data_IF_818261684675
#
_entry.id   IF_818261684675
#
_cell.length_a   1.000
_cell.length_b   1.000
_cell.length_c   1.000
_cell.angle_alpha   90.00
_cell.angle_beta   90.00
_cell.angle_gamma   90.00
#
_symmetry.space_group_name_H-M   'P 1'
#
loop_
_entity.id
_entity.type
_entity.pdbx_description
1 polymer ?
#
# COMPACT_ATOMS: atom_id res chain seq x y z
N UNK A 1 -4.83 9.63 -3.21
CA UNK A 1 -3.87 11.00 -2.33
C UNK A 1 -3.03 11.21 -2.94
N UNK A 2 -1.45 10.90 -3.17
CA UNK A 2 -0.10 11.05 -4.16
C UNK A 2 -0.52 11.73 -5.03
N UNK A 3 -1.90 11.24 -5.87
CA UNK A 3 -1.85 12.02 -7.12
C UNK A 3 -2.82 13.57 -6.96
N UNK A 4 -2.99 13.89 -6.10
CA UNK A 4 -3.88 15.16 -5.72
C UNK A 4 -2.77 15.91 -4.65
N UNK A 5 -1.96 15.26 -4.51
CA UNK A 5 -0.33 16.07 -3.65
C UNK A 5 0.17 16.83 -4.39
N UNK A 6 0.56 15.53 -5.98
CA UNK A 6 1.28 15.82 -6.64
C UNK A 6 0.82 17.39 -7.96
N UNK A 7 -0.66 17.78 -8.35
CA UNK A 7 -0.96 18.72 -8.26
C UNK A 7 -0.46 19.74 -7.86
N UNK A 8 0.01 20.38 -6.04
CA UNK A 8 0.79 21.37 -5.78
C UNK A 8 1.43 21.70 -6.53
N UNK A 9 2.08 23.28 -6.83
CA UNK A 9 2.43 23.86 -7.88
C UNK A 9 4.18 23.55 -7.75
N UNK A 10 4.50 23.47 -6.32
CA UNK A 10 5.58 23.18 -6.03
C UNK A 10 6.05 21.29 -6.12
N UNK A 11 5.04 20.90 -5.93
CA UNK A 11 5.27 19.31 -5.20
C UNK A 11 5.02 18.89 -7.61
N UNK A 12 4.25 19.43 -8.15
CA UNK A 12 4.58 19.18 -9.82
C UNK A 12 5.70 19.73 -10.34
N UNK A 13 6.35 20.83 -9.61
CA UNK A 13 7.87 20.95 -10.60
C UNK A 13 8.55 20.01 -9.61
N UNK A 14 8.75 20.05 -8.55
CA UNK A 14 10.01 18.87 -8.03
C UNK A 14 9.91 17.33 -8.92
N UNK A 15 8.68 16.81 -8.62
CA UNK A 15 8.14 15.30 -9.63
C UNK A 15 8.84 15.23 -10.95
N UNK A 16 8.75 16.72 -11.75
CA UNK A 16 9.14 17.10 -13.41
C UNK A 16 10.44 17.16 -13.57
N UNK A 17 10.87 17.75 -12.83
CA UNK A 17 12.78 17.67 -12.40
C UNK A 17 13.03 16.37 -12.29
N UNK A 18 12.64 15.66 -11.19
CA UNK A 18 13.51 14.23 -10.79
C UNK A 18 13.29 13.51 -12.36
N UNK A 19 11.97 13.45 -12.80
CA UNK A 19 11.67 12.94 -13.88
C UNK A 19 12.49 13.18 -15.02
N UNK A 20 13.01 14.58 -15.44
CA UNK A 20 13.76 14.56 -16.33
C UNK A 20 15.41 14.16 -16.30
N UNK A 21 15.58 13.91 -14.53
CA UNK A 21 16.92 13.23 -14.41
C UNK A 21 16.74 11.80 -14.53
N UNK A 22 16.13 11.58 -14.17
CA UNK A 22 15.46 9.90 -14.58
C UNK A 22 15.80 9.47 -15.91
N UNK A 23 14.57 10.43 -16.74
CA UNK A 23 14.60 10.17 -18.28
C UNK A 23 16.30 10.23 -19.25
N UNK A 24 16.89 11.20 -18.67
CA UNK A 24 18.43 11.50 -19.56
C UNK A 24 18.86 10.51 -18.79
N UNK A 25 19.18 9.88 -17.68
CA UNK A 25 20.18 9.13 -17.43
C UNK A 25 19.95 8.00 -17.92
N UNK A 26 18.36 7.41 -18.15
CA UNK A 26 17.97 5.90 -18.44
C UNK A 26 17.89 6.23 -19.94
N UNK A 27 17.51 7.55 -21.06
CA UNK A 27 17.85 7.20 -22.11
C UNK A 27 19.10 6.79 -22.89
N UNK A 28 20.59 6.77 -21.95
CA UNK A 28 21.52 6.26 -22.95
C UNK A 28 21.92 5.09 -22.02
N UNK A 29 22.36 3.80 -22.43
CA UNK A 29 23.18 3.15 -21.76
C UNK A 29 24.79 3.47 -21.55
N UNK A 30 25.74 4.40 -22.01
CA UNK A 30 26.52 4.50 -21.08
C UNK A 30 26.52 5.14 -20.23
N UNK A 31 25.59 6.20 -20.16
CA UNK A 31 25.21 6.92 -18.94
C UNK A 31 24.49 6.49 -17.60
N UNK A 32 23.40 4.99 -18.26
CA UNK A 32 22.55 4.14 -17.35
C UNK A 32 23.87 3.25 -16.62
N UNK A 33 25.08 2.53 -17.40
CA UNK A 33 25.79 2.05 -16.79
C UNK A 33 26.89 2.92 -16.08
N UNK A 34 27.14 4.25 -16.54
CA UNK A 34 27.99 5.30 -15.18
C UNK A 34 27.16 4.94 -14.22
N UNK A 35 25.92 5.54 -14.03
CA UNK A 35 24.95 5.95 -13.13
C UNK A 35 25.51 4.19 -11.71
N UNK A 36 25.25 3.51 -12.41
CA UNK A 36 26.15 1.82 -11.98
C UNK A 36 26.71 1.67 -11.50
N UNK A 37 27.90 2.44 -11.59
CA UNK A 37 29.21 2.28 -10.81
C UNK A 37 29.14 3.15 -9.92
N UNK A 38 28.28 4.24 -10.03
CA UNK A 38 28.45 5.33 -9.01
C UNK A 38 27.76 4.36 -7.67
N UNK A 39 26.17 4.10 -7.86
CA UNK A 39 25.90 4.10 -7.20
C UNK A 39 25.78 2.18 -6.44
N UNK A 40 26.69 1.36 -6.91
CA UNK A 40 26.79 0.27 -7.06
C UNK A 40 25.49 -0.73 -7.16
N UNK A 41 25.06 -0.80 -8.33
CA UNK A 41 24.25 -1.35 -9.14
C UNK A 41 22.97 -0.49 -8.69
N UNK A 42 22.39 0.19 -7.96
CA UNK A 42 21.38 0.51 -7.53
C UNK A 42 20.28 1.49 -8.30
N UNK A 43 19.35 1.34 -9.11
CA UNK A 43 18.33 1.59 -9.77
C UNK A 43 17.89 3.17 -9.41
N UNK A 44 17.25 4.42 -10.32
CA UNK A 44 16.37 5.14 -9.62
C UNK A 44 14.68 5.22 -9.64
N UNK A 45 14.46 4.17 -11.03
CA UNK A 45 13.40 3.84 -11.05
C UNK A 45 12.67 2.47 -10.97
N UNK A 46 11.49 2.10 -11.22
CA UNK A 46 11.20 1.60 -10.42
C UNK A 46 9.72 0.31 -11.77
N UNK A 47 10.50 0.10 -12.69
CA UNK A 47 8.79 -0.46 -13.48
C UNK A 47 8.21 -1.24 -13.04
N UNK A 48 7.14 -1.02 -13.38
CA UNK A 48 5.36 -2.14 -13.23
C UNK A 48 4.81 -1.44 -11.86
N UNK A 49 5.33 -0.15 -11.18
CA UNK A 49 4.42 0.01 -10.43
C UNK A 49 3.45 1.34 -10.75
N UNK A 50 1.83 1.55 -10.25
CA UNK A 50 1.52 2.88 -10.12
C UNK A 50 2.02 3.63 -10.93
N UNK A 51 2.02 4.65 -12.11
CA UNK A 51 2.37 5.56 -12.39
C UNK A 51 3.27 6.79 -11.09
N UNK A 52 1.84 7.08 -9.97
CA UNK A 52 2.03 7.70 -9.04
C UNK A 52 2.61 7.56 -8.33
N UNK A 53 2.77 6.09 -7.81
CA UNK A 53 3.96 5.90 -6.77
C UNK A 53 5.26 5.75 -7.23
N UNK A 54 5.16 5.46 -8.56
CA UNK A 54 6.84 5.44 -9.05
C UNK A 54 8.14 6.52 -9.38
N UNK A 55 6.91 7.62 -9.13
CA UNK A 55 7.37 9.25 -9.24
C UNK A 55 7.69 9.60 -8.20
N UNK A 56 7.40 8.53 -7.38
CA UNK A 56 7.60 9.54 -5.85
C UNK A 56 8.97 8.51 -4.68
N UNK A 57 8.80 7.41 -5.99
CA UNK A 57 10.09 6.20 -5.39
C UNK A 57 11.24 6.45 -6.01
N UNK A 58 10.93 6.90 -7.74
CA UNK A 58 11.78 7.75 -8.07
C UNK A 58 12.64 8.71 -7.51
N UNK A 59 11.91 10.03 -7.13
CA UNK A 59 12.07 11.08 -6.29
C UNK A 59 12.63 10.92 -5.07
N UNK A 60 12.40 9.54 -4.53
CA UNK A 60 13.17 9.26 -2.66
C UNK A 60 14.71 8.61 -3.52
N UNK A 61 15.25 7.66 -4.53
CA UNK A 61 15.95 7.10 -4.92
C UNK A 61 16.60 8.36 -5.12
N UNK A 62 16.35 9.08 -6.32
CA UNK A 62 17.30 10.80 -6.69
C UNK A 62 17.98 11.30 -5.43
N UNK A 63 17.29 11.62 -4.60
CA UNK A 63 17.56 12.14 -3.27
C UNK A 63 17.75 11.24 -2.32
N UNK A 64 18.29 9.86 -1.91
CA UNK A 64 18.95 8.72 -1.71
C UNK A 64 20.61 9.14 -2.33
N UNK A 65 20.85 9.16 -3.55
CA UNK A 65 21.63 8.74 -4.33
C UNK A 65 22.09 10.21 -4.37
N UNK A 66 21.85 11.40 -4.02
CA UNK A 66 22.43 13.10 -4.07
C UNK A 66 23.95 13.08 -4.54
N UNK A 67 24.79 12.74 -3.58
CA UNK A 67 26.37 12.38 -2.89
C UNK A 67 26.83 12.06 -4.92
N UNK A 68 26.39 10.45 -4.74
CA UNK A 68 26.92 9.70 -5.97
C UNK A 68 26.36 10.89 -7.64
N UNK A 69 24.94 11.26 -7.46
CA UNK A 69 24.79 12.06 -8.48
C UNK A 69 25.66 13.03 -8.85
N UNK A 70 26.14 13.70 -8.01
CA UNK A 70 26.96 14.78 -7.92
C UNK A 70 28.30 14.64 -8.26
N UNK A 71 28.59 13.29 -7.31
CA UNK A 71 30.14 12.49 -7.46
C UNK A 71 30.04 12.53 -9.33
N UNK A 72 29.17 11.54 -9.75
CA UNK A 72 29.27 11.12 -11.06
C UNK A 72 29.11 12.59 -12.23
N UNK A 73 28.63 13.55 -12.33
CA UNK A 73 28.62 14.58 -12.92
C UNK A 73 29.84 15.46 -12.92
N UNK A 74 30.38 14.95 -11.75
CA UNK A 74 31.85 15.92 -11.40
C UNK A 74 32.82 15.23 -11.76
N UNK A 75 32.99 13.86 -11.60
CA UNK A 75 34.12 12.78 -12.19
C UNK A 75 34.69 13.06 -13.54
N UNK A 76 36.09 12.58 -13.47
CA UNK A 76 36.53 12.95 -14.77
C UNK A 76 36.62 12.01 -16.08
N UNK A 77 36.06 10.69 -15.81
CA UNK A 77 35.00 10.11 -16.42
C UNK A 77 33.84 10.71 -17.24
N UNK A 78 33.02 11.48 -16.55
CA UNK A 78 31.90 11.81 -16.73
C UNK A 78 32.51 13.42 -17.93
N UNK A 79 33.33 14.09 -17.28
CA UNK A 79 34.34 15.76 -18.11
C UNK A 79 34.92 15.39 -19.18
N UNK A 80 35.25 13.93 -19.41
CA UNK A 80 36.28 13.80 -20.53
C UNK A 80 35.09 12.65 -21.55
N UNK A 81 33.84 12.58 -21.35
CA UNK A 81 32.62 11.67 -22.28
C UNK A 81 32.24 12.94 -23.41
N UNK A 82 31.34 12.28 -24.00
CA UNK A 82 30.94 13.11 -25.34
C UNK A 82 29.39 13.71 -24.74
N UNK A 83 28.79 12.91 -24.06
CA UNK A 83 27.80 13.62 -23.17
C UNK A 83 27.68 14.63 -22.77
N UNK A 84 28.75 14.69 -22.06
CA UNK A 84 29.11 16.12 -20.92
C UNK A 84 29.02 17.71 -21.71
N UNK A 85 28.71 17.31 -23.00
CA UNK A 85 29.08 18.68 -23.87
C UNK A 85 27.52 19.04 -24.30
N UNK A 86 26.22 18.04 -23.77
CA UNK A 86 25.04 18.37 -24.47
C UNK A 86 25.03 19.93 -23.54
N UNK A 87 23.65 20.03 -24.53
CA UNK A 87 22.89 20.94 -23.83
C UNK A 87 21.83 20.31 -22.67
N UNK A 88 21.79 19.34 -22.53
CA UNK A 88 20.54 18.18 -22.03
C UNK A 88 21.44 17.91 -20.51
N UNK A 89 22.74 17.56 -20.44
CA UNK A 89 23.36 17.34 -19.87
C UNK A 89 24.02 18.16 -18.92
N UNK A 90 24.03 19.61 -19.20
CA UNK A 90 24.27 20.60 -18.58
C UNK A 90 23.00 21.06 -17.61
N UNK A 91 21.80 21.11 -18.52
CA UNK A 91 20.99 21.39 -17.81
C UNK A 91 20.54 20.30 -16.63
N UNK A 92 20.65 19.01 -16.90
CA UNK A 92 20.72 18.25 -15.50
C UNK A 92 21.61 18.24 -14.51
N UNK A 93 22.85 18.90 -15.01
CA UNK A 93 24.10 19.10 -14.24
C UNK A 93 23.56 20.18 -13.28
N UNK A 94 23.09 21.25 -13.90
CA UNK A 94 22.57 22.51 -13.77
C UNK A 94 21.26 22.62 -12.48
N UNK A 95 20.87 21.56 -12.46
CA UNK A 95 19.60 21.45 -11.78
C UNK A 95 20.01 20.42 -10.59
N UNK A 96 21.04 19.72 -10.20
CA UNK A 96 21.48 19.21 -9.68
C UNK A 96 22.71 19.52 -8.38
N UNK A 97 23.23 20.99 -9.06
CA UNK A 97 23.50 21.91 -8.29
C UNK A 97 23.03 23.15 -7.54
N UNK A 98 21.22 22.23 -7.58
CA UNK A 98 20.96 23.76 -7.50
C UNK A 98 20.00 23.03 -6.07
N UNK A 99 20.61 24.21 -4.95
CA UNK A 99 19.93 24.03 -3.61
C UNK A 99 18.47 23.31 -3.77
N UNK A 100 17.74 24.61 -4.43
CA UNK A 100 15.97 25.21 -4.32
C UNK A 100 15.48 23.32 -4.70
N UNK A 101 16.57 22.42 -5.43
CA UNK A 101 15.37 21.34 -6.12
C UNK A 101 15.58 20.24 -4.95
N UNK A 102 16.76 19.87 -4.56
CA UNK A 102 16.92 19.34 -3.63
C UNK A 102 16.45 19.67 -2.11
N UNK A 103 16.08 20.89 -1.40
CA UNK A 103 15.28 21.15 -0.48
C UNK A 103 13.87 20.76 -0.60
N UNK A 104 13.39 20.88 -1.93
CA UNK A 104 11.89 20.93 -2.36
C UNK A 104 11.89 18.81 -2.27
N UNK A 105 12.72 18.14 -3.26
CA UNK A 105 12.61 17.63 -3.07
C UNK A 105 12.60 16.21 -1.69
N UNK A 106 13.53 16.46 -0.82
CA UNK A 106 13.51 15.86 0.53
C UNK A 106 12.37 16.18 1.65
N UNK A 107 11.89 17.57 1.03
CA UNK A 107 10.40 17.90 1.71
C UNK A 107 9.23 17.04 0.95
N UNK A 108 9.33 16.99 -0.29
CA UNK A 108 8.01 15.74 -0.84
C UNK A 108 7.99 14.78 -0.57
N UNK A 109 9.82 13.80 -0.28
CA UNK A 109 9.61 12.42 0.01
C UNK A 109 9.42 12.51 1.62
N UNK A 110 9.73 13.59 2.74
CA UNK A 110 9.43 13.40 3.95
C UNK A 110 8.10 13.09 4.06
N UNK A 111 7.31 13.86 3.17
CA UNK A 111 6.09 14.44 3.51
C UNK A 111 5.18 13.21 2.91
N UNK A 112 5.59 12.35 2.09
CA UNK A 112 5.06 11.22 1.39
C UNK A 112 5.36 9.75 1.64
N UNK A 113 6.67 9.77 2.11
CA UNK A 113 7.23 8.35 3.09
C UNK A 113 5.87 7.78 3.67
N UNK A 114 5.36 8.08 4.82
CA UNK A 114 4.37 7.46 5.43
C UNK A 114 3.31 6.72 4.35
N UNK A 115 2.74 7.56 3.18
CA UNK A 115 1.59 7.36 2.31
C UNK A 115 2.13 6.11 1.54
N UNK A 116 3.24 6.35 1.25
CA UNK A 116 4.18 4.79 0.24
C UNK A 116 3.93 3.55 1.52
N UNK A 117 4.70 3.84 2.35
CA UNK A 117 4.31 2.65 3.57
C UNK A 117 3.22 2.25 3.63
N UNK A 118 2.12 2.90 3.80
CA UNK A 118 0.70 2.31 3.46
C UNK A 118 0.12 1.62 2.50
N UNK A 119 0.33 2.10 1.57
CA UNK A 119 0.46 1.66 0.07
C UNK A 119 1.43 0.30 -0.11
N UNK A 120 2.42 0.35 0.53
CA UNK A 120 3.00 -1.12 0.73
C UNK A 120 2.02 -2.11 1.80
N UNK A 121 1.76 -1.66 2.63
CA UNK A 121 0.68 -2.59 3.53
C UNK A 121 -0.19 -3.15 2.48
N UNK A 122 -1.29 -2.00 2.18
CA UNK A 122 -2.24 -2.21 1.00
C UNK A 122 -2.10 -3.63 -0.13
N UNK A 123 -0.91 -3.09 -1.10
CA UNK A 123 -0.67 -4.29 -2.04
C UNK A 123 0.17 -5.06 -1.46
N UNK A 124 0.30 -5.57 0.02
CA UNK A 124 1.44 -6.53 0.24
C UNK A 124 0.29 -7.57 0.28
N UNK A 125 0.70 -9.27 0.26
CA UNK A 125 -0.06 -10.19 0.43
C UNK A 125 -0.29 -10.60 1.65
N UNK A 126 -0.25 -9.46 2.27
CA UNK A 126 -0.73 -9.45 4.50
C UNK A 126 -2.14 -9.32 4.38
N UNK A 127 -2.96 -9.65 5.31
CA UNK A 127 -4.23 -9.08 5.99
C UNK A 127 -3.93 -7.46 6.10
N UNK A 128 -4.60 -6.41 5.67
CA UNK A 128 -4.02 -4.91 6.00
C UNK A 128 -4.99 -4.18 6.32
N UNK A 129 -6.25 -4.82 6.29
CA UNK A 129 -7.32 -4.14 7.04
C UNK A 129 -7.32 -3.59 8.62
N UNK A 130 -6.67 -4.41 9.65
CA UNK A 130 -6.34 -3.80 10.61
C UNK A 130 -5.33 -2.94 10.65
N UNK A 131 -4.83 -2.31 10.03
CA UNK A 131 -4.15 -1.79 10.10
C UNK A 131 -3.78 -0.06 9.20
N UNK A 132 -4.37 -0.26 8.44
CA UNK A 132 -4.87 1.24 7.42
C UNK A 132 -5.24 1.90 7.99
N UNK A 133 -6.18 2.09 8.96
CA UNK A 133 -6.77 3.39 9.91
C UNK A 133 -5.32 4.14 10.75
N UNK A 134 -4.81 2.92 11.42
CA UNK A 134 -3.78 3.80 12.11
C UNK A 134 -2.62 4.29 11.47
N UNK A 135 -2.29 3.52 10.43
CA UNK A 135 -1.38 3.78 9.18
C UNK A 135 -1.73 5.75 8.34
N UNK A 136 -2.97 5.82 8.02
CA UNK A 136 -3.40 7.06 7.95
C UNK A 136 -3.45 8.35 9.19
N UNK A 137 -3.50 8.17 10.02
CA UNK A 137 -3.14 9.03 11.37
C UNK A 137 -2.00 8.90 12.12
N UNK A 138 -0.90 7.52 11.44
CA UNK A 138 0.80 7.90 11.65
C UNK A 138 0.58 8.94 10.40
N UNK A 139 0.32 8.46 9.28
CA UNK A 139 1.04 9.82 8.08
C UNK A 139 0.46 11.01 8.45
N UNK A 140 -0.80 11.23 8.99
CA UNK A 140 -1.19 13.17 9.06
C UNK A 140 -0.04 13.32 10.10
N UNK A 141 -0.23 11.99 11.24
CA UNK A 141 1.35 12.29 12.28
C UNK A 141 2.17 13.20 11.78
N UNK A 142 2.74 12.51 10.74
CA UNK A 142 4.77 12.95 10.39
C UNK A 142 4.63 13.50 9.66
N UNK A 143 3.75 14.29 9.06
CA UNK A 143 3.59 15.42 7.99
C UNK A 143 3.15 16.59 9.24
N UNK A 144 2.36 16.71 10.39
CA UNK A 144 2.34 17.61 11.06
C UNK A 144 3.80 17.77 12.05
N UNK A 145 4.71 16.43 12.25
CA UNK A 145 5.87 16.63 13.08
C UNK A 145 7.18 17.31 12.41
N UNK A 146 7.24 16.92 10.77
CA UNK A 146 7.23 17.44 9.52
C UNK A 146 7.70 19.32 9.43
N UNK A 147 6.47 19.89 9.44
CA UNK A 147 6.26 21.21 9.39
C UNK A 147 6.32 21.92 10.66
N UNK A 148 6.44 20.76 12.05
CA UNK A 148 6.79 21.44 13.36
C UNK A 148 5.70 21.84 14.29
N UNK A 149 4.60 21.56 13.32
CA UNK A 149 2.93 21.69 13.99
C UNK A 149 2.65 23.03 13.46
N UNK A 150 3.21 23.62 12.32
CA UNK A 150 2.71 24.92 11.36
C UNK A 150 1.39 24.54 10.73
N UNK A 151 0.42 24.89 11.13
CA UNK A 151 -0.68 25.10 10.57
C UNK A 151 -1.04 24.67 9.01
N UNK A 152 -0.50 26.08 8.62
CA UNK A 152 -0.64 26.76 7.07
C UNK A 152 0.05 25.99 6.69
N UNK A 153 0.96 25.09 6.94
CA UNK A 153 1.84 24.02 5.71
C UNK A 153 0.96 22.46 5.85
N UNK A 154 0.79 22.19 6.63
CA UNK A 154 0.37 20.87 6.69
C UNK A 154 -0.94 20.91 5.97
N UNK A 155 -1.84 21.82 7.38
CA UNK A 155 -3.40 21.59 6.83
C UNK A 155 -3.89 21.17 5.30
N UNK A 156 -2.94 22.07 4.44
CA UNK A 156 -3.80 21.73 3.11
C UNK A 156 -3.17 20.25 2.46
N UNK A 157 -2.30 19.94 3.15
CA UNK A 157 -2.13 18.47 2.92
C UNK A 157 -2.91 17.43 3.53
N UNK A 158 -3.49 17.43 4.89
CA UNK A 158 -4.34 16.83 5.30
C UNK A 158 -5.84 17.08 4.93
N UNK A 159 -6.44 17.78 4.00
CA UNK A 159 -7.39 18.25 3.91
C UNK A 159 -7.73 17.08 2.60
N UNK A 160 -5.95 17.34 1.57
CA UNK A 160 -5.95 16.03 0.71
C UNK A 160 -6.51 14.74 1.36
N UNK A 161 -5.40 14.13 2.11
CA UNK A 161 -5.41 13.31 2.98
C UNK A 161 -7.50 12.54 3.22
N UNK A 162 -7.74 13.81 4.11
CA UNK A 162 -9.04 13.68 4.84
C UNK A 162 -10.26 13.52 3.23
N UNK A 163 -10.25 14.31 2.64
CA UNK A 163 -10.79 14.04 1.33
C UNK A 163 -11.10 12.88 1.14
N UNK A 164 -10.03 12.35 0.12
CA UNK A 164 -9.59 11.01 -0.23
C UNK A 164 -9.62 10.24 0.63
N UNK A 165 -9.23 9.98 1.62
CA UNK A 165 -10.26 9.44 2.73
C UNK A 165 -11.35 9.10 2.99
N UNK A 166 -12.27 10.10 3.25
CA UNK A 166 -13.65 9.77 3.58
C UNK A 166 -14.39 9.65 2.12
N UNK A 167 -14.06 9.86 1.14
CA UNK A 167 -14.53 9.63 -0.25
C UNK A 167 -14.75 8.39 -0.45
N UNK A 168 -13.56 7.96 -0.71
CA UNK A 168 -13.05 6.78 -1.18
C UNK A 168 -12.20 5.62 -0.35
N UNK A 169 -12.00 5.59 0.71
CA UNK A 169 -11.35 4.87 1.85
C UNK A 169 -12.22 4.60 3.27
N UNK A 170 -12.52 5.50 3.64
CA UNK A 170 -13.06 5.63 4.57
C UNK A 170 -14.11 4.60 4.65
N UNK A 171 -14.35 3.24 4.97
CA UNK A 171 -15.63 2.14 5.37
C UNK A 171 -15.71 1.92 6.65
N UNK A 172 -16.30 2.36 7.59
CA UNK A 172 -17.18 1.52 8.72
C UNK A 172 -16.11 0.06 8.99
N UNK A 173 -15.74 -0.47 8.07
CA UNK A 173 -15.09 -1.75 8.26
C UNK A 173 -13.51 -1.22 8.30
N UNK A 174 -13.36 -0.17 8.05
CA UNK A 174 -11.21 -0.04 8.01
C UNK A 174 -11.08 0.25 9.93
N UNK A 175 -12.52 1.28 10.16
CA UNK A 175 -12.29 1.81 11.18
C UNK A 175 -12.59 0.71 12.54
N UNK A 176 -13.76 -0.38 11.92
CA UNK A 176 -14.35 -1.46 12.87
C UNK A 176 -12.59 -2.51 12.93
N UNK A 177 -11.88 -3.11 12.09
CA UNK A 177 -10.59 -3.39 11.52
C UNK A 177 -9.33 -2.80 12.65
N UNK A 178 -9.63 -1.41 13.19
CA UNK A 178 -8.05 -0.90 13.73
C UNK A 178 -9.02 -0.95 15.23
N UNK A 179 -10.20 -1.04 15.64
CA UNK A 179 -11.05 -1.07 17.05
C UNK A 179 -10.54 -2.15 17.62
N UNK A 180 -10.67 -3.52 16.36
CA UNK A 180 -10.45 -4.59 16.87
C UNK A 180 -9.15 -5.28 16.61
N UNK A 181 -7.90 -4.39 16.57
CA UNK A 181 -6.60 -4.72 16.40
C UNK A 181 -6.21 -4.54 17.34
N UNK A 182 -5.81 -5.65 18.14
CA UNK A 182 -4.82 -5.56 19.70
C UNK A 182 -3.93 -4.87 19.69
N UNK A 183 -3.02 -4.59 18.92
CA UNK A 183 -2.23 -3.57 18.68
C UNK A 183 -2.22 -2.70 19.11
N UNK A 184 -3.38 -1.65 18.38
CA UNK A 184 -4.04 -0.53 18.07
C UNK A 184 -4.78 -0.29 19.16
N UNK A 185 -5.69 -1.01 19.14
CA UNK A 185 -6.83 -0.53 20.70
C UNK A 185 -6.33 -0.73 21.60
N UNK A 186 -5.43 -1.48 22.29
CA UNK A 186 -4.66 -1.60 23.84
C UNK A 186 -3.89 -0.94 23.70
N UNK A 187 -3.01 0.29 22.85
CA UNK A 187 -2.13 0.73 22.88
C UNK A 187 -1.95 2.00 23.60
N UNK A 188 -1.26 2.22 24.37
CA UNK A 188 -1.67 3.39 25.10
C UNK A 188 -1.59 4.85 24.68
N UNK A 189 -0.50 5.01 23.74
CA UNK A 189 -0.47 5.95 22.49
C UNK A 189 -0.80 6.14 21.55
N UNK A 190 -2.16 5.16 21.01
CA UNK A 190 -2.92 5.85 20.17
C UNK A 190 -4.34 5.47 20.97
N UNK A 191 -4.65 7.07 20.41
CA UNK A 191 -5.87 7.69 20.91
C UNK A 191 -7.47 6.99 20.10
N UNK A 192 -8.24 6.30 20.45
CA UNK A 192 -9.24 6.09 20.25
C UNK A 192 -10.24 7.29 19.88
N UNK A 193 -10.62 7.71 18.82
CA UNK A 193 -11.39 8.44 18.45
C UNK A 193 -12.89 8.04 17.93
N UNK A 194 -13.75 9.35 17.85
CA UNK A 194 -15.68 8.67 17.48
C UNK A 194 -15.85 8.41 16.22
N UNK A 195 -14.63 8.59 15.20
CA UNK A 195 -15.00 7.75 14.01
C UNK A 195 -14.75 6.44 13.79
N UNK A 196 -13.64 5.87 14.79
CA UNK A 196 -13.70 4.40 15.15
C UNK A 196 -14.66 3.83 15.74
N UNK A 197 -15.01 4.48 16.63
CA UNK A 197 -15.96 4.07 17.55
C UNK A 197 -17.43 3.87 17.25
N UNK A 198 -17.92 4.82 16.12
CA UNK A 198 -18.76 5.05 15.29
C UNK A 198 -18.80 3.73 14.20
N UNK A 199 -17.76 3.11 13.69
CA UNK A 199 -17.53 2.78 12.49
C UNK A 199 -17.61 1.16 12.97
N UNK A 200 -16.91 1.20 13.86
CA UNK A 200 -16.89 -0.32 14.97
C UNK A 200 -18.82 -0.71 15.01
N UNK A 201 -19.32 0.52 15.85
CA UNK A 201 -20.82 0.22 15.78
C UNK A 201 -21.65 -0.24 14.63
N UNK A 202 -21.30 0.68 13.32
CA UNK A 202 -21.80 0.65 12.10
C UNK A 202 -21.30 -1.07 11.37
N UNK A 203 -20.32 -0.98 11.23
CA UNK A 203 -19.69 -2.75 11.27
C UNK A 203 -20.75 -3.38 11.71
N UNK A 204 -20.31 -3.47 13.52
CA UNK A 204 -21.37 -4.69 14.36
C UNK A 204 -22.51 -5.11 13.35
N UNK A 205 -23.21 -4.03 13.53
CA UNK A 205 -24.53 -3.73 12.51
C UNK A 205 -24.95 -4.68 11.70
N UNK A 206 -24.05 -4.20 10.83
CA UNK A 206 -24.00 -4.94 9.03
C UNK A 206 -23.42 -6.91 9.02
N UNK A 207 -22.68 -6.67 10.08
CA UNK A 207 -21.94 -8.21 10.32
C UNK A 207 -22.95 -8.83 11.22
N UNK A 208 -23.79 -8.62 12.22
CA UNK A 208 -24.46 -9.28 12.89
C UNK A 208 -25.87 -10.02 11.75
N UNK A 209 -26.12 -10.49 11.28
CA UNK A 209 -27.09 -10.82 10.03
C UNK A 209 -28.53 -11.00 11.09
N UNK A 210 -28.11 -11.78 12.29
CA UNK A 210 -29.27 -12.49 13.29
C UNK A 210 -29.19 -11.50 14.73
N UNK A 211 -30.55 -10.95 15.02
CA UNK A 211 -30.84 -10.93 16.54
C UNK A 211 -29.76 -11.42 17.52
N UNK A 212 -29.61 -12.63 17.67
CA UNK A 212 -29.07 -13.21 18.38
C UNK A 212 -27.62 -12.70 18.58
N UNK A 213 -26.71 -12.65 17.43
CA UNK A 213 -25.42 -12.25 17.58
C UNK A 213 -25.27 -11.00 17.56
N UNK A 214 -26.17 -10.12 17.24
CA UNK A 214 -26.03 -8.67 18.28
C UNK A 214 -26.29 -8.33 19.31
N UNK A 215 -27.02 -9.43 20.58
CA UNK A 215 -27.26 -9.61 21.58
C UNK A 215 -25.64 -10.15 22.14
N UNK A 216 -25.39 -11.05 21.53
CA UNK A 216 -23.94 -11.54 22.02
C UNK A 216 -23.07 -11.21 21.52
N UNK A 217 -22.47 -10.27 20.65
CA UNK A 217 -21.29 -8.93 20.47
C UNK A 217 -22.02 -7.54 21.27
N UNK A 218 -23.28 -7.57 22.01
CA UNK A 218 -23.33 -6.43 22.68
C UNK A 218 -22.95 -7.05 24.40
N UNK A 219 -22.72 -8.15 24.13
CA UNK A 219 -22.47 -8.56 25.77
C UNK A 219 -21.12 -9.45 25.81
N UNK A 220 -20.83 -9.11 24.58
CA UNK A 220 -19.01 -9.33 24.46
C UNK A 220 -18.07 -8.60 24.50
N UNK A 221 -18.99 -7.26 23.72
CA UNK A 221 -17.88 -5.96 23.74
C UNK A 221 -17.25 -5.88 24.95
N UNK A 222 -18.06 -5.18 26.32
CA UNK A 222 -16.95 -5.00 27.51
C UNK A 222 -16.17 -6.17 27.45
N UNK A 223 -16.28 -7.30 27.44
CA UNK A 223 -15.31 -8.08 27.96
C UNK A 223 -14.14 -7.93 26.93
N UNK A 224 -13.93 -7.55 25.76
CA UNK A 224 -13.02 -7.36 24.99
C UNK A 224 -12.05 -5.67 25.28
N UNK A 225 -13.00 -4.56 25.86
CA UNK A 225 -12.71 -3.51 25.82
C UNK A 225 -11.74 -3.70 27.27
N UNK A 226 -11.78 -4.21 27.92
CA UNK A 226 -11.55 -4.46 29.52
C UNK A 226 -10.76 -5.70 29.40
N UNK A 227 -10.50 -6.22 28.17
CA UNK A 227 -9.14 -7.18 28.58
C UNK A 227 -9.67 -8.48 29.21
N UNK A 228 -10.63 -9.20 29.41
CA UNK A 228 -11.21 -9.39 30.61
C UNK A 228 -11.11 -11.29 29.79
N UNK A 229 -10.68 -12.05 31.29
CA UNK A 229 -10.47 -13.33 30.98
C UNK A 229 -9.58 -13.98 29.96
N UNK A 230 -9.50 -14.55 28.90
CA UNK A 230 -8.29 -14.73 28.32
C UNK A 230 -8.17 -13.89 27.38
N UNK A 231 -8.38 -12.75 27.29
CA UNK A 231 -7.63 -11.68 26.36
C UNK A 231 -6.71 -10.44 27.38
N UNK A 232 -6.63 -11.01 29.07
CA UNK A 232 -5.87 -9.75 29.94
C UNK A 232 -4.85 -11.15 30.13
N UNK A 233 -4.97 -12.23 29.76
CA UNK A 233 -3.41 -13.22 30.07
C UNK A 233 -2.25 -12.78 29.85
N UNK A 234 -1.21 -13.03 30.43
CA UNK A 234 0.49 -12.38 29.90
C UNK A 234 0.29 -12.59 28.42
N UNK A 235 0.15 -14.21 28.22
CA UNK A 235 0.31 -14.33 26.62
C UNK A 235 -0.51 -13.87 25.67
N UNK A 236 -1.66 -13.42 26.51
CA UNK A 236 -2.64 -12.42 25.45
C UNK A 236 -1.84 -11.59 25.18
N UNK A 237 -1.57 -10.43 26.27
CA UNK A 237 -1.04 -9.34 26.07
C UNK A 237 0.42 -8.89 25.28
N UNK A 238 1.36 -10.39 25.35
CA UNK A 238 2.53 -10.46 24.94
C UNK A 238 2.60 -10.42 23.31
N UNK A 239 0.94 -11.23 23.06
CA UNK A 239 0.09 -11.86 21.68
C UNK A 239 0.23 -10.33 20.76
N UNK A 240 -0.11 -9.32 21.32
CA UNK A 240 -0.64 -7.78 20.93
C UNK A 240 -0.10 -7.61 19.90
N UNK A 241 1.38 -7.83 20.16
CA UNK A 241 2.14 -7.19 18.60
C UNK A 241 3.00 -8.12 18.33
N UNK A 242 3.19 -9.34 18.89
CA UNK A 242 3.81 -10.59 18.36
C UNK A 242 3.24 -11.44 17.65
N UNK A 243 1.95 -11.64 17.48
CA UNK A 243 1.00 -11.79 16.48
C UNK A 243 0.13 -11.20 15.74
N UNK A 244 -0.18 -11.75 14.04
CA UNK A 244 -1.15 -11.21 13.48
C UNK A 244 -2.38 -11.65 14.15
N UNK A 245 -3.03 -9.93 13.82
CA UNK A 245 -4.43 -9.30 14.75
C UNK A 245 -5.19 -10.77 14.64
N UNK A 246 -5.56 -11.45 13.09
CA UNK A 246 -6.32 -12.65 13.05
C UNK A 246 -5.71 -13.59 14.10
N UNK A 247 -4.56 -13.78 14.43
CA UNK A 247 -4.10 -15.01 15.08
C UNK A 247 -4.46 -14.93 16.16
N UNK A 248 -3.91 -13.50 17.15
CA UNK A 248 -4.23 -13.21 18.12
C UNK A 248 -6.09 -13.41 18.41
N UNK A 249 -7.03 -12.87 17.68
CA UNK A 249 -8.09 -13.40 17.91
C UNK A 249 -8.41 -14.86 18.29
N UNK A 250 -7.66 -15.61 16.73
CA UNK A 250 -7.85 -16.88 16.65
C UNK A 250 -7.59 -17.62 18.39
N UNK A 251 -6.78 -17.42 18.73
CA UNK A 251 -5.68 -17.98 19.89
C UNK A 251 -6.56 -17.70 21.38
N UNK A 252 -7.07 -16.51 21.39
CA UNK A 252 -7.53 -15.96 22.76
C UNK A 252 -9.23 -15.29 22.79
N UNK A 253 -9.06 -15.32 21.30
CA UNK A 253 -10.82 -14.87 21.52
C UNK A 253 -11.89 -16.10 22.01
N UNK A 254 -11.92 -17.01 22.45
CA UNK A 254 -12.39 -18.30 23.00
C UNK A 254 -13.57 -18.12 24.33
N UNK A 255 -13.42 -16.86 24.42
CA UNK A 255 -14.45 -16.47 25.50
C UNK A 255 -15.57 -15.83 25.12
N UNK A 256 -15.02 -15.29 24.03
CA UNK A 256 -16.20 -14.81 23.03
C UNK A 256 -16.52 -14.72 21.74
N UNK A 257 -16.50 -15.99 21.46
CA UNK A 257 -17.25 -16.58 19.81
C UNK A 257 -17.81 -15.95 19.25
N UNK A 258 -18.55 -14.80 19.05
CA UNK A 258 -19.49 -14.03 18.42
C UNK A 258 -18.65 -13.21 18.04
N UNK A 259 -18.05 -12.32 18.67
CA UNK A 259 -17.06 -11.42 18.59
C UNK A 259 -15.47 -11.09 17.81
N UNK A 260 -15.16 -12.86 18.31
CA UNK A 260 -14.07 -13.64 17.73
C UNK A 260 -14.07 -13.70 15.80
N UNK A 261 -15.37 -14.68 15.83
CA UNK A 261 -15.42 -14.41 14.27
C UNK A 261 -15.93 -13.85 13.44
N UNK A 262 -16.14 -12.70 14.42
CA UNK A 262 -16.61 -11.13 13.37
C UNK A 262 -14.76 -10.51 12.99
N UNK A 263 -14.03 -10.73 14.44
CA UNK A 263 -13.28 -10.05 14.31
C UNK A 263 -11.99 -10.60 13.08
N UNK A 264 -12.03 -11.92 13.15
CA UNK A 264 -10.99 -12.76 12.22
C UNK A 264 -11.50 -12.57 10.63
N UNK A 265 -12.58 -12.32 10.70
CA UNK A 265 -13.72 -12.41 9.37
C UNK A 265 -12.94 -11.41 9.02
N UNK A 266 -13.16 -9.76 9.40
CA UNK A 266 -12.50 -8.57 9.70
C UNK A 266 -11.01 -8.44 8.92
N UNK A 267 -10.46 -8.98 10.45
CA UNK A 267 -8.66 -8.54 9.70
C UNK A 267 -8.01 -9.17 9.57
N UNK A 268 -8.25 -10.45 8.54
CA UNK A 268 -7.73 -11.44 7.57
C UNK A 268 -8.51 -10.94 6.37
N UNK A 269 -8.55 -9.74 5.81
CA UNK A 269 -8.99 -9.07 4.55
C UNK A 269 -7.77 -8.71 4.19
N UNK A 270 -7.55 -8.85 3.03
CA UNK A 270 -6.79 -7.63 2.24
C UNK A 270 -7.14 -6.53 1.95
N UNK A 271 -6.40 -5.21 1.51
CA UNK A 271 -6.85 -4.02 1.34
C UNK A 271 -6.90 -3.59 -0.51
N UNK A 272 -6.27 -4.47 -1.28
CA UNK A 272 -6.29 -4.46 -2.18
C UNK A 272 -6.41 -5.09 -3.38
N UNK A 273 -6.62 -5.32 -4.48
CA UNK A 273 -7.09 -5.83 -5.15
C UNK A 273 -6.18 -6.19 -6.68
N UNK A 274 -4.47 -5.96 -5.95
CA UNK A 274 -3.55 -5.53 -6.87
C UNK A 274 -3.32 -6.99 -7.96
N UNK A 275 -3.49 -7.94 -6.66
CA UNK A 275 -3.23 -9.18 -7.30
C UNK A 275 -4.03 -9.83 -8.64
N UNK A 276 -5.14 -9.12 -8.49
CA UNK A 276 -6.63 -9.55 -9.56
C UNK A 276 -5.88 -8.73 -10.86
N UNK A 277 -5.38 -7.66 -10.85
CA UNK A 277 -4.70 -6.84 -11.69
C UNK A 277 -3.40 -7.40 -12.75
N UNK A 278 -2.84 -8.63 -11.68
CA UNK A 278 -1.75 -9.67 -13.10
C UNK A 278 -2.20 -9.94 -14.02
N UNK A 279 -3.27 -10.46 -13.90
CA UNK A 279 -4.03 -11.19 -14.73
C UNK A 279 -4.90 -10.13 -15.72
N UNK A 280 -4.77 -8.91 -15.46
CA UNK A 280 -5.56 -7.96 -16.04
C UNK A 280 -5.16 -7.79 -17.99
N UNK A 281 -4.13 -8.75 -18.02
CA UNK A 281 -4.23 -8.70 -19.91
C UNK A 281 -5.00 -10.20 -20.53
N UNK A 282 -5.11 -10.73 -19.27
CA UNK A 282 -5.89 -12.06 -19.62
C UNK A 282 -7.63 -11.87 -19.91
N UNK A 283 -7.71 -10.66 -18.49
CA UNK A 283 -8.90 -10.40 -18.46
C UNK A 283 -9.24 -9.40 -19.44
N UNK A 284 -8.14 -8.27 -20.13
CA UNK A 284 -8.31 -7.59 -21.20
C UNK A 284 -8.63 -7.83 -22.42
N UNK A 285 -8.08 -9.43 -23.17
CA UNK A 285 -8.74 -10.03 -23.72
C UNK A 285 -9.87 -10.30 -23.56
N UNK A 286 -10.96 -10.56 -22.53
CA UNK A 286 -12.03 -10.97 -22.44
C UNK A 286 -13.16 -9.35 -22.17
N UNK A 287 -12.43 -8.20 -22.07
CA UNK A 287 -13.10 -6.98 -22.56
C UNK A 287 -13.16 -6.38 -23.83
N UNK A 288 -12.71 -7.18 -24.87
CA UNK A 288 -12.48 -6.61 -26.02
C UNK A 288 -14.07 -6.31 -26.81
N UNK A 289 -14.94 -6.84 -26.05
CA UNK A 289 -16.56 -7.04 -27.17
C UNK A 289 -17.64 -6.48 -26.49
N UNK A 290 -18.25 -5.73 -26.74
CA UNK A 290 -19.67 -5.71 -26.31
C UNK A 290 -20.67 -6.79 -25.46
N UNK A 291 -20.95 -6.63 -24.27
CA UNK A 291 -21.32 -7.77 -23.69
C UNK A 291 -22.66 -7.43 -23.46
N UNK A 292 -23.05 -8.30 -23.25
CA UNK A 292 -24.57 -8.30 -22.86
C UNK A 292 -24.59 -9.11 -21.09
N UNK A 293 -25.45 -8.78 -20.56
CA UNK A 293 -25.43 -9.27 -18.74
C UNK A 293 -24.87 -10.22 -18.35
N UNK A 294 -25.25 -11.51 -18.79
CA UNK A 294 -25.05 -12.95 -18.89
C UNK A 294 -23.16 -12.51 -18.71
N UNK A 295 -22.73 -12.34 -19.90
CA UNK A 295 -21.20 -12.44 -19.87
C UNK A 295 -20.32 -11.81 -18.81
N UNK A 296 -21.28 -10.19 -18.45
CA UNK A 296 -20.58 -9.97 -17.21
C UNK A 296 -20.71 -10.62 -15.98
N UNK A 297 -21.77 -11.30 -15.62
CA UNK A 297 -21.94 -12.34 -14.29
C UNK A 297 -21.24 -13.84 -14.68
N UNK A 298 -21.16 -14.13 -15.44
CA UNK A 298 -19.78 -14.95 -15.79
C UNK A 298 -18.26 -14.58 -15.57
N UNK A 299 -18.10 -13.29 -15.78
CA UNK A 299 -17.15 -12.57 -15.66
C UNK A 299 -16.67 -12.62 -13.68
N UNK A 300 -17.68 -11.83 -12.91
CA UNK A 300 -17.52 -11.41 -11.23
C UNK A 300 -17.34 -12.93 -10.86
N UNK A 301 -18.34 -14.12 -11.50
CA UNK A 301 -17.93 -15.55 -10.95
C UNK A 301 -16.54 -16.08 -11.52
N UNK A 302 -16.45 -15.82 -12.45
CA UNK A 302 -14.30 -16.25 -12.91
C UNK A 302 -13.76 -15.15 -11.75
N UNK A 303 -13.46 -14.12 -12.26
CA UNK A 303 -12.77 -13.05 -10.71
C UNK A 303 -12.71 -13.87 -9.44
N UNK A 304 -14.12 -14.23 -9.13
CA UNK A 304 -14.30 -14.89 -7.93
C UNK A 304 -13.91 -15.69 -7.45
N UNK A 305 -13.61 -16.84 -8.29
CA UNK A 305 -13.11 -18.34 -7.98
C UNK A 305 -11.67 -17.82 -8.14
N UNK A 306 -11.09 -17.25 -9.21
CA UNK A 306 -9.28 -16.58 -9.12
C UNK A 306 -8.71 -16.48 -7.99
N UNK A 307 -9.56 -15.55 -7.51
CA UNK A 307 -9.22 -14.54 -6.45
C UNK A 307 -9.12 -15.65 -4.81
N UNK A 308 -10.21 -16.55 -5.20
CA UNK A 308 -10.34 -17.12 -4.08
C UNK A 308 -9.33 -18.45 -4.12
N UNK A 309 -9.33 -18.63 -5.02
CA UNK A 309 -7.93 -20.11 -5.19
C UNK A 309 -6.35 -19.32 -4.77
N UNK A 310 -6.53 -18.17 -5.35
CA UNK A 310 -4.66 -17.75 -5.19
C UNK A 310 -5.30 -17.30 -4.16
N UNK A 311 -5.78 -16.44 -2.39
CA UNK A 311 -6.02 -16.78 -1.64
C UNK A 311 -5.79 -17.51 -0.88
N UNK A 312 -6.02 -19.14 -1.13
CA UNK A 312 -6.33 -20.15 -0.63
C UNK A 312 -4.59 -20.64 -0.94
N UNK A 313 -3.95 -20.33 -2.16
CA UNK A 313 -2.11 -20.85 -2.60
C UNK A 313 -1.42 -19.86 -1.76
N UNK A 314 -1.69 -18.63 -1.16
CA UNK A 314 -0.93 -17.97 -0.17
C UNK A 314 -0.94 -18.40 0.79
N UNK A 315 -2.23 -18.64 1.34
CA UNK A 315 -2.57 -19.56 2.76
C UNK A 315 -1.77 -20.59 3.04
N UNK A 316 -1.48 -21.53 1.77
CA UNK A 316 -0.93 -22.86 1.90
C UNK A 316 0.47 -22.27 2.04
N UNK A 317 0.98 -21.25 1.00
CA UNK A 317 2.73 -21.85 0.93
C UNK A 317 3.42 -20.37 1.87
N UNK A 318 2.32 -20.47 3.08
CA UNK A 318 3.06 -20.11 4.28
C UNK A 318 2.39 -21.00 5.33
N UNK A 319 2.59 -22.19 5.99
CA UNK A 319 1.77 -22.93 6.24
C UNK A 319 1.00 -22.02 7.41
N UNK A 320 0.17 -21.39 6.46
CA UNK A 320 -0.90 -20.67 7.59
C UNK A 320 -0.51 -19.38 8.39
N UNK A 321 0.94 -18.94 8.51
CA UNK A 321 1.21 -18.03 9.15
C UNK A 321 1.29 -17.08 9.14
N UNK A 322 -0.16 -15.44 9.58
CA UNK A 322 0.62 -14.51 8.67
C UNK A 322 1.47 -13.88 10.14
N UNK A 323 2.58 -12.75 9.57
CA UNK A 323 3.41 -12.36 10.21
C UNK A 323 2.45 -10.53 10.54
N UNK A 324 2.71 -9.99 11.89
CA UNK A 324 2.20 -9.10 11.86
C UNK A 324 2.74 -8.07 11.33
N UNK A 325 2.22 -6.96 10.70
CA UNK A 325 2.78 -5.71 10.03
C UNK A 325 3.42 -4.72 10.78
N UNK A 326 4.35 -4.19 11.18
CA UNK A 326 5.07 -3.22 11.94
C UNK A 326 5.48 -1.79 10.93
N UNK A 327 4.95 -0.89 11.14
CA UNK A 327 4.82 -0.07 9.95
C UNK A 327 6.11 0.61 9.71
N UNK A 328 6.69 0.73 11.09
CA UNK A 328 7.88 1.51 11.70
C UNK A 328 9.34 0.46 10.56
N UNK A 329 9.14 -0.42 10.64
CA UNK A 329 9.88 -1.64 9.72
C UNK A 329 9.90 -1.72 8.48
N UNK A 330 8.76 -0.99 7.55
CA UNK A 330 8.29 -0.95 6.59
C UNK A 330 9.59 -0.22 5.76
N UNK A 331 9.95 -1.28 4.88
CA UNK A 331 11.40 -0.53 3.55
C UNK A 331 10.53 -0.38 2.43
N UNK A 332 10.15 1.02 2.29
CA UNK A 332 9.65 1.34 0.93
C UNK A 332 10.44 0.90 -0.20
N UNK A 333 11.59 0.78 -0.26
CA UNK A 333 12.64 0.36 -1.17
C UNK A 333 12.63 -1.23 -1.29
N UNK A 334 12.55 -2.01 -0.36
CA UNK A 334 11.97 -3.24 -0.79
C UNK A 334 11.53 -3.45 -2.42
N UNK A 335 11.60 -4.84 -2.85
CA UNK A 335 11.01 -5.13 -4.35
C UNK A 335 9.43 -4.87 -4.26
N UNK A 336 8.40 -4.29 -5.22
CA UNK A 336 7.39 -4.55 -5.07
C UNK A 336 6.81 -6.02 -5.49
N UNK A 337 6.09 -6.27 -5.01
CA UNK A 337 4.65 -7.89 -5.54
C UNK A 337 4.54 -7.46 -6.97
N UNK A 338 4.85 -6.32 -7.57
CA UNK A 338 4.70 -6.16 -9.17
C UNK A 338 6.27 -6.36 -9.43
N UNK A 339 7.06 -6.26 -8.93
CA UNK A 339 8.33 -6.43 -9.49
C UNK A 339 8.84 -7.91 -10.05
N UNK A 340 8.38 -8.74 -8.74
CA UNK A 340 8.15 -10.16 -8.52
C UNK A 340 7.88 -11.30 -9.71
N UNK A 341 8.66 -11.48 -10.78
CA UNK A 341 8.15 -12.74 -11.28
C UNK A 341 7.84 -13.69 -10.51
N UNK A 342 6.37 -14.34 -10.69
CA UNK A 342 6.36 -15.83 -9.81
C UNK A 342 7.38 -16.35 -10.07
N UNK A 343 7.77 -16.74 -8.80
CA UNK A 343 8.59 -17.92 -8.25
C UNK A 343 7.95 -18.72 -7.97
N UNK A 344 6.70 -18.84 -8.11
CA UNK A 344 5.54 -20.10 -7.66
C UNK A 344 4.87 -20.56 -8.90
N UNK A 345 5.41 -21.88 -9.41
CA UNK A 345 4.86 -22.21 -10.30
C UNK A 345 3.22 -22.92 -10.50
N UNK A 346 2.28 -22.25 -11.26
CA UNK A 346 0.67 -22.68 -11.67
C UNK A 346 0.20 -22.65 -10.57
N UNK A 347 -0.65 -21.76 -11.05
CA UNK A 347 -2.12 -21.80 -11.19
C UNK A 347 -1.95 -21.89 -13.09
N UNK A 348 -2.31 -23.31 -13.42
CA UNK A 348 -2.98 -23.66 -14.74
C UNK A 348 -3.77 -22.97 -15.35
N UNK A 349 -3.56 -21.51 -15.79
CA UNK A 349 -4.91 -20.67 -16.38
C UNK A 349 -5.27 -21.26 -17.49
N UNK A 350 -4.94 -22.31 -18.14
CA UNK A 350 -5.28 -22.80 -19.50
C UNK A 350 -6.67 -22.87 -19.72
N UNK A 351 -7.40 -23.18 -18.15
CA UNK A 351 -8.79 -23.14 -18.56
C UNK A 351 -8.99 -22.14 -18.67
N UNK A 352 -8.89 -20.46 -18.36
CA UNK A 352 -9.17 -19.22 -18.86
C UNK A 352 -9.06 -19.49 -20.36
N UNK A 353 -8.64 -20.00 -21.18
CA UNK A 353 -7.81 -20.15 -22.99
C UNK A 353 -9.12 -21.44 -23.11
N UNK A 354 -9.52 -22.20 -22.57
CA UNK A 354 -10.68 -23.65 -22.84
C UNK A 354 -11.73 -23.00 -23.31
N UNK A 355 -12.41 -21.54 -23.09
CA UNK A 355 -13.85 -21.44 -23.26
C UNK A 355 -14.42 -21.37 -24.58
N UNK A 356 -15.43 -21.82 -24.70
CA UNK A 356 -15.57 -21.82 -26.33
C UNK A 356 -16.69 -21.25 -26.57
N UNK A 357 -15.87 -19.60 -27.45
CA UNK A 357 -16.83 -18.46 -27.61
C UNK A 357 -17.63 -19.08 -28.96
N UNK A 358 -18.19 -20.09 -28.84
CA UNK A 358 -19.53 -20.58 -30.01
C UNK A 358 -20.37 -19.87 -29.47
N UNK A 359 -21.05 -18.58 -29.52
CA UNK A 359 -22.08 -18.17 -30.26
C UNK A 359 -22.51 -18.96 -31.21
N UNK A 360 -23.43 -20.28 -31.42
CA UNK A 360 -23.71 -20.55 -32.58
C UNK A 360 -25.00 -19.74 -32.72
N UNK A 361 -24.66 -19.07 -34.25
CA UNK A 361 -25.41 -18.28 -34.81
C UNK A 361 -26.56 -19.61 -35.47
N UNK A 362 -28.36 -19.22 -35.06
CA UNK A 362 -28.74 -20.24 -35.51
C UNK A 362 -30.41 -19.51 -35.33
N UNK A 363 -30.93 -20.04 -35.88
CA UNK A 363 -31.43 -19.23 -37.67
C UNK A 363 -32.23 -17.98 -37.67
#
# INVERSE_FOLDING_TARGET
MLEDISKRDWVAVVLEEAKSIALYIYSHAWILNTLRKFTGGRELTRPRITRFVDNYLTLRSIVIQEDNLKHMFSHSEWLSSIYSRHSDAQAIKSLLYLERFWKSAREAVSMTESLVKILRIVDGDMPAMGYIYEGIERAKGAIKAYFKGIEEKYMPIWDIIDRRWNMQLHSPLHAAAAFLNPSIFYNPNFKIDLRMRNGFQEAMLKMATANKDKIEITKEHPVYINAQGALGTDFAIMGRTLNAPGDWWASYGYEIPTLQRVAIRILSQPCSFYWCRWNSSTFETIHTKKRNKTELEKLNDLVFVHCNLWLQTICRSRDGKCKPIIFDEIDVSLEWPTELEPSVPLLDDSWLDDLPLECRDSP
#
